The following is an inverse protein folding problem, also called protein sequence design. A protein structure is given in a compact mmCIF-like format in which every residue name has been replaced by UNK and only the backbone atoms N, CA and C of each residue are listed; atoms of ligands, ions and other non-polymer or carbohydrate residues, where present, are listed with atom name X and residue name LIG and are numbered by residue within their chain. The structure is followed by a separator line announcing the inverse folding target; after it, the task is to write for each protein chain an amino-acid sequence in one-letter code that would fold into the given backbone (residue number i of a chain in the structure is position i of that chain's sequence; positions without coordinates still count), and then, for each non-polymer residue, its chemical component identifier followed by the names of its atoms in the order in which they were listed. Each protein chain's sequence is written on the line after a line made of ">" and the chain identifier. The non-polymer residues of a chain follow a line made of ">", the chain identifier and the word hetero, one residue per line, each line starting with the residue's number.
data_IF_754802182351
#
_entry.id   IF_754802182351
#
_cell.length_a   1.000
_cell.length_b   1.000
_cell.length_c   1.000
_cell.angle_alpha   90.00
_cell.angle_beta   90.00
_cell.angle_gamma   90.00
#
_symmetry.space_group_name_H-M   'P 1'
#
loop_
_entity.id
_entity.type
_entity.pdbx_description
1 polymer ?
#
# COMPACT_ATOMS: atom_id res chain seq x y z
N UNK A 1 -43.66 -23.81 12.31
CA UNK A 1 -42.40 -23.70 13.50
C UNK A 1 -41.19 -24.10 12.53
N UNK A 2 -41.08 -25.25 12.27
CA UNK A 2 -39.90 -26.37 12.17
C UNK A 2 -39.52 -26.20 10.64
N UNK A 3 -40.20 -25.39 9.80
CA UNK A 3 -39.28 -25.10 8.49
C UNK A 3 -38.67 -23.63 8.56
N UNK A 4 -38.89 -22.64 9.14
CA UNK A 4 -37.95 -21.37 9.45
C UNK A 4 -36.67 -21.85 9.89
N UNK A 5 -36.96 -22.76 10.96
CA UNK A 5 -35.47 -23.09 11.65
C UNK A 5 -34.61 -23.41 10.77
N UNK A 6 -35.20 -24.73 10.07
CA UNK A 6 -34.15 -25.61 8.92
C UNK A 6 -33.50 -24.53 8.36
N UNK A 7 -34.24 -23.64 7.31
CA UNK A 7 -33.62 -22.52 7.10
C UNK A 7 -32.41 -21.67 7.40
N UNK A 8 -32.85 -21.65 8.48
CA UNK A 8 -31.88 -20.80 9.60
C UNK A 8 -30.23 -21.61 9.83
N UNK A 9 -30.60 -22.64 9.96
CA UNK A 9 -29.66 -23.65 10.44
C UNK A 9 -29.03 -23.90 8.87
N UNK A 10 -29.03 -23.74 8.16
CA UNK A 10 -29.10 -24.48 6.57
C UNK A 10 -27.88 -22.86 5.80
N UNK A 11 -28.53 -21.64 6.28
CA UNK A 11 -27.78 -20.52 5.87
C UNK A 11 -26.93 -19.68 6.56
N UNK A 12 -26.98 -20.65 8.21
CA UNK A 12 -25.76 -20.29 8.82
C UNK A 12 -24.33 -21.47 8.95
N UNK A 13 -24.99 -22.52 8.46
CA UNK A 13 -24.25 -23.90 8.19
C UNK A 13 -23.20 -23.53 6.70
N UNK A 14 -23.96 -22.64 6.03
CA UNK A 14 -23.29 -22.48 4.63
C UNK A 14 -22.36 -21.54 4.68
N UNK A 15 -22.80 -20.74 5.46
CA UNK A 15 -22.04 -19.23 5.84
C UNK A 15 -20.33 -19.21 6.57
N UNK A 16 -20.92 -20.52 7.38
CA UNK A 16 -19.22 -20.94 8.21
C UNK A 16 -18.03 -21.63 7.32
N UNK A 17 -19.34 -22.56 6.55
CA UNK A 17 -18.32 -23.43 5.73
C UNK A 17 -17.45 -22.52 4.57
N UNK A 18 -17.85 -21.69 4.53
CA UNK A 18 -17.88 -20.65 3.66
C UNK A 18 -16.11 -19.37 3.84
N UNK A 19 -16.73 -19.26 5.11
CA UNK A 19 -15.52 -18.65 5.77
C UNK A 19 -14.11 -19.48 6.10
N UNK A 20 -14.29 -20.53 6.53
CA UNK A 20 -13.48 -21.51 6.66
C UNK A 20 -12.87 -21.73 5.38
N UNK A 21 -12.93 -22.04 4.32
CA UNK A 21 -12.98 -22.41 2.56
C UNK A 21 -11.99 -21.26 2.72
N UNK A 22 -12.32 -19.89 2.58
CA UNK A 22 -11.55 -18.63 2.53
C UNK A 22 -10.51 -18.07 3.42
N UNK A 23 -10.44 -18.90 4.61
CA UNK A 23 -9.76 -18.88 5.56
C UNK A 23 -8.65 -19.73 4.79
N UNK A 24 -8.64 -20.90 4.74
CA UNK A 24 -7.54 -21.87 4.62
C UNK A 24 -6.92 -21.17 2.86
N UNK A 25 -7.97 -21.26 2.21
CA UNK A 25 -7.28 -20.14 0.71
C UNK A 25 -6.34 -19.03 1.24
N UNK A 26 -7.08 -18.18 2.26
CA UNK A 26 -5.83 -17.09 2.37
C UNK A 26 -4.73 -17.68 2.67
N UNK A 27 -4.63 -18.76 3.97
CA UNK A 27 -3.10 -19.46 4.36
C UNK A 27 -2.54 -20.30 3.28
N UNK A 28 -3.07 -20.65 2.51
CA UNK A 28 -2.24 -21.09 1.28
C UNK A 28 -1.57 -20.31 0.39
N UNK A 29 -2.67 -19.25 0.39
CA UNK A 29 -2.06 -17.64 -0.79
C UNK A 29 -0.78 -17.30 0.08
N UNK A 30 -0.79 -16.97 1.51
CA UNK A 30 0.22 -16.39 1.83
C UNK A 30 1.36 -17.08 2.02
N UNK A 31 1.57 -18.56 2.45
CA UNK A 31 2.65 -19.88 2.26
C UNK A 31 3.23 -19.61 1.09
N UNK A 32 2.01 -19.63 -0.11
CA UNK A 32 2.54 -19.45 -1.41
C UNK A 32 3.61 -18.90 -1.87
N UNK A 33 2.93 -17.32 -1.21
CA UNK A 33 3.83 -16.12 -1.72
C UNK A 33 4.52 -15.86 -0.80
N UNK A 34 4.88 -15.99 0.65
CA UNK A 34 6.28 -16.10 0.90
C UNK A 34 7.32 -17.18 0.31
N UNK A 35 6.86 -18.21 -0.38
CA UNK A 35 8.14 -18.91 -0.78
C UNK A 35 8.57 -18.64 -2.22
N UNK A 36 7.71 -17.95 -2.71
CA UNK A 36 7.82 -16.80 -4.18
C UNK A 36 9.11 -15.91 -3.49
N UNK A 37 8.60 -14.91 -2.50
CA UNK A 37 9.36 -13.69 -1.86
C UNK A 37 10.80 -14.13 -1.14
N UNK A 38 10.42 -15.38 -0.45
CA UNK A 38 12.29 -16.02 -0.17
C UNK A 38 12.62 -16.27 -1.05
N UNK A 39 12.23 -17.35 -2.23
CA UNK A 39 13.59 -17.05 -3.33
C UNK A 39 14.21 -15.98 -4.12
N UNK A 40 13.43 -14.94 -4.23
CA UNK A 40 13.61 -13.46 -4.81
C UNK A 40 14.32 -12.52 -4.12
N UNK A 41 14.55 -12.67 -3.02
CA UNK A 41 15.15 -11.71 -1.77
C UNK A 41 16.64 -12.25 -2.27
N UNK A 42 17.72 -11.04 -2.63
CA UNK A 42 19.08 -11.43 -3.12
C UNK A 42 19.89 -11.17 -1.88
N UNK A 43 21.04 -11.75 -2.02
CA UNK A 43 21.80 -11.70 -0.94
C UNK A 43 22.31 -10.25 0.08
N UNK A 44 22.30 -9.18 -0.90
CA UNK A 44 22.53 -8.01 -0.06
C UNK A 44 21.01 -7.65 0.93
N UNK A 45 20.06 -8.15 0.73
CA UNK A 45 18.81 -8.14 1.29
C UNK A 45 17.17 -7.75 0.44
N UNK A 46 17.56 -7.31 -0.68
CA UNK A 46 16.45 -6.54 -1.30
C UNK A 46 15.95 -7.20 -2.00
N UNK A 47 15.35 -6.86 -3.45
CA UNK A 47 15.15 -7.14 -4.59
C UNK A 47 15.15 -6.17 -5.82
N UNK A 48 15.28 -7.19 -6.82
CA UNK A 48 15.07 -6.88 -7.96
C UNK A 48 13.69 -7.02 -8.98
N UNK A 49 13.36 -6.33 -9.37
CA UNK A 49 12.07 -6.25 -10.52
C UNK A 49 12.41 -6.66 -11.45
N UNK A 50 13.85 -6.38 -11.79
CA UNK A 50 14.68 -7.60 -13.04
C UNK A 50 14.69 -8.41 -13.09
N UNK A 51 14.14 -9.84 -13.78
CA UNK A 51 14.67 -11.33 -14.06
C UNK A 51 15.60 -10.81 -15.24
N UNK A 52 15.49 -10.03 -16.17
CA UNK A 52 16.72 -9.45 -17.16
C UNK A 52 17.08 -7.73 -16.57
N UNK A 53 18.46 -7.97 -17.28
CA UNK A 53 18.85 -6.72 -17.36
C UNK A 53 18.73 -5.94 -18.08
N UNK A 54 18.06 -6.10 -19.17
CA UNK A 54 18.21 -5.77 -20.48
C UNK A 54 17.07 -4.90 -20.82
N UNK A 55 16.22 -4.80 -20.49
CA UNK A 55 14.65 -4.32 -20.75
C UNK A 55 14.69 -3.20 -19.92
N UNK A 56 14.79 -1.93 -20.23
CA UNK A 56 14.76 -0.41 -19.58
C UNK A 56 13.16 -0.22 -19.34
N UNK A 57 12.52 0.02 -18.51
CA UNK A 57 11.32 0.59 -18.81
C UNK A 57 11.20 1.64 -19.37
N UNK A 58 10.33 1.72 -20.65
CA UNK A 58 10.71 3.62 -21.23
C UNK A 58 10.37 4.38 -20.40
N UNK A 59 9.23 4.55 -18.70
CA UNK A 59 9.16 5.06 -18.33
C UNK A 59 9.80 5.48 -17.16
N UNK A 60 10.96 4.54 -16.74
CA UNK A 60 12.00 4.90 -15.88
C UNK A 60 13.18 4.92 -15.89
N UNK A 61 14.16 5.73 -15.89
CA UNK A 61 15.54 5.46 -15.44
C UNK A 61 15.84 4.70 -14.40
N UNK A 62 17.93 4.77 -14.20
CA UNK A 62 18.25 4.48 -13.26
C UNK A 62 17.56 4.51 -12.17
N UNK A 63 17.50 6.14 -11.62
CA UNK A 63 16.98 5.87 -10.01
C UNK A 63 15.22 5.84 -9.82
N UNK A 64 14.52 5.84 -10.91
CA UNK A 64 13.02 5.03 -10.56
C UNK A 64 13.20 3.90 -10.29
N UNK A 65 13.77 3.16 -11.50
CA UNK A 65 14.58 1.46 -11.36
C UNK A 65 14.72 1.36 -9.80
N UNK A 66 16.18 2.11 -9.13
CA UNK A 66 16.12 1.92 -7.63
C UNK A 66 15.30 2.17 -6.67
N UNK A 67 14.37 3.38 -7.15
CA UNK A 67 13.34 3.55 -6.01
C UNK A 67 12.75 2.27 -6.23
N UNK A 68 12.02 2.12 -7.21
CA UNK A 68 11.59 0.78 -6.80
C UNK A 68 11.80 -0.22 -6.36
N UNK A 69 12.90 -1.02 -6.70
CA UNK A 69 13.74 -2.07 -5.63
C UNK A 69 13.64 -1.61 -4.32
N UNK A 70 13.80 -0.20 -3.82
CA UNK A 70 13.58 0.23 -2.27
C UNK A 70 12.48 0.25 -1.93
N UNK A 71 11.07 0.41 -2.95
CA UNK A 71 9.78 0.01 -2.21
C UNK A 71 9.35 -0.57 -2.49
N UNK A 72 9.48 -1.99 -2.96
CA UNK A 72 9.49 -3.48 -3.10
C UNK A 72 10.18 -3.76 -1.87
N UNK A 73 11.20 -3.74 -1.59
CA UNK A 73 11.60 -4.47 -0.45
C UNK A 73 11.44 -3.91 0.50
N UNK A 74 10.87 -2.67 0.70
CA UNK A 74 10.03 -1.92 1.92
C UNK A 74 8.90 -3.01 2.12
N UNK A 75 8.11 -2.94 1.18
CA UNK A 75 6.46 -3.60 0.84
C UNK A 75 6.86 -5.01 1.44
N UNK A 76 7.61 -5.71 0.78
CA UNK A 76 7.96 -6.95 1.44
C UNK A 76 8.35 -7.41 2.85
N UNK A 77 9.38 -6.41 3.32
CA UNK A 77 9.80 -6.50 4.85
C UNK A 77 7.82 -6.06 5.52
N UNK A 78 7.52 -4.99 4.95
CA UNK A 78 6.14 -5.25 5.77
C UNK A 78 5.32 -6.35 5.94
N UNK A 79 5.02 -6.94 4.69
CA UNK A 79 4.16 -8.36 4.61
C UNK A 79 5.09 -8.78 5.58
N UNK A 80 6.12 -9.50 5.32
CA UNK A 80 6.48 -10.04 6.53
C UNK A 80 6.32 -9.70 8.15
N UNK A 81 6.51 -8.69 8.25
CA UNK A 81 6.12 -7.70 9.62
C UNK A 81 4.58 -7.73 10.48
N UNK A 82 3.70 -8.22 8.97
CA UNK A 82 2.61 -8.71 9.48
C UNK A 82 1.91 -10.25 9.78
N UNK A 83 3.06 -11.19 10.09
CA UNK A 83 2.73 -12.40 10.16
C UNK A 83 3.46 -12.79 12.05
N UNK A 84 3.01 -13.62 11.82
CA UNK A 84 3.63 -14.51 13.45
C UNK A 84 5.38 -14.65 13.44
N UNK A 85 5.83 -14.11 14.43
CA UNK A 85 7.62 -14.27 14.45
C UNK A 85 7.73 -15.68 14.39
N UNK A 86 8.90 -15.94 13.50
CA UNK A 86 9.78 -17.14 13.37
C UNK A 86 11.04 -16.63 12.98
N UNK A 87 11.89 -17.36 13.35
CA UNK A 87 13.17 -17.22 12.92
C UNK A 87 13.46 -17.13 11.29
N UNK A 88 12.87 -17.88 10.85
CA UNK A 88 13.06 -17.62 9.00
C UNK A 88 12.55 -15.53 8.53
N UNK A 89 11.46 -15.57 8.76
CA UNK A 89 10.97 -14.61 8.85
C UNK A 89 11.88 -13.26 9.27
N UNK A 90 12.56 -13.73 10.76
CA UNK A 90 12.86 -12.44 11.72
C UNK A 90 14.08 -12.26 10.29
N UNK A 91 14.74 -13.22 10.12
CA UNK A 91 16.07 -13.18 9.35
C UNK A 91 15.77 -12.11 7.71
N UNK A 92 15.04 -12.66 7.45
CA UNK A 92 14.20 -11.67 5.94
C UNK A 92 14.11 -10.27 6.09
N UNK A 93 13.56 -10.27 7.58
CA UNK A 93 13.47 -8.90 8.04
C UNK A 93 14.68 -8.03 8.00
N UNK A 94 15.05 -8.66 8.89
CA UNK A 94 16.94 -7.89 9.47
C UNK A 94 17.74 -7.71 7.94
N UNK A 95 17.52 -8.73 7.29
CA UNK A 95 18.18 -8.55 5.64
C UNK A 95 17.50 -7.57 4.71
N UNK A 96 16.01 -7.26 4.79
CA UNK A 96 15.71 -6.07 4.05
C UNK A 96 15.95 -4.82 4.95
N UNK A 97 16.27 -4.73 6.43
CA UNK A 97 15.73 -3.76 6.62
C UNK A 97 17.72 -2.86 6.65
N UNK A 98 18.37 -4.07 6.76
CA UNK A 98 19.82 -3.55 6.65
C UNK A 98 19.99 -2.82 5.27
N UNK A 99 19.80 -3.59 4.21
CA UNK A 99 19.56 -3.20 2.74
C UNK A 99 18.63 -1.68 2.54
N UNK A 100 17.28 -1.35 3.22
CA UNK A 100 17.12 0.11 3.34
C UNK A 100 17.82 1.04 3.98
N UNK A 101 18.34 0.48 5.16
CA UNK A 101 19.05 1.44 6.36
C UNK A 101 20.88 2.03 5.26
N UNK A 102 21.23 0.87 4.12
CA UNK A 102 22.75 1.35 3.46
C UNK A 102 22.38 1.84 2.00
N UNK A 103 21.31 1.59 1.39
CA UNK A 103 20.61 2.19 0.46
C UNK A 103 21.28 3.74 0.14
N UNK A 104 21.59 4.07 -0.69
CA UNK A 104 22.02 6.04 -0.94
C UNK A 104 20.65 6.14 -1.36
N UNK A 105 20.17 7.45 -0.89
CA UNK A 105 19.12 8.17 -1.13
C UNK A 105 19.14 8.24 -2.88
N UNK A 106 17.93 8.14 -3.05
CA UNK A 106 17.18 7.63 -5.06
C UNK A 106 17.64 9.94 -5.06
N UNK A 107 17.80 10.18 -6.60
CA UNK A 107 17.84 11.15 -6.67
C UNK A 107 17.06 11.43 -8.30
N UNK A 108 16.60 12.37 -8.55
CA UNK A 108 16.57 13.11 -10.06
C UNK A 108 17.20 13.37 -10.88
N UNK A 109 18.27 12.67 -11.61
CA UNK A 109 19.54 13.38 -12.37
C UNK A 109 19.14 13.74 -13.65
N UNK A 110 17.62 13.38 -14.10
CA UNK A 110 17.29 13.78 -15.53
C UNK A 110 15.83 13.72 -14.87
N UNK A 111 14.68 14.48 -16.59
CA UNK A 111 13.55 14.12 -16.66
C UNK A 111 12.72 12.99 -16.50
N UNK A 112 13.34 11.69 -16.91
CA UNK A 112 12.86 10.52 -17.46
C UNK A 112 12.87 9.71 -15.74
N UNK A 113 13.41 10.20 -14.99
CA UNK A 113 13.02 9.32 -12.93
C UNK A 113 12.03 10.25 -12.47
N UNK A 114 11.51 9.35 -12.82
CA UNK A 114 9.66 9.89 -12.49
C UNK A 114 9.41 9.28 -11.74
N UNK A 115 10.03 8.41 -10.78
CA UNK A 115 9.18 7.39 -9.73
C UNK A 115 10.42 7.58 -8.28
N UNK A 116 11.00 8.63 -8.16
CA UNK A 116 11.93 8.52 -6.91
C UNK A 116 11.53 8.49 -5.25
N UNK A 117 10.17 9.32 -5.43
CA UNK A 117 9.66 9.58 -4.10
C UNK A 117 9.07 8.23 -3.58
N UNK A 118 9.05 7.10 -4.08
CA UNK A 118 8.53 6.24 -3.73
C UNK A 118 9.23 5.45 -2.96
N UNK A 119 10.16 5.18 -3.20
CA UNK A 119 11.72 4.86 -2.11
C UNK A 119 11.46 5.42 -0.68
N UNK A 120 11.45 6.61 -0.72
CA UNK A 120 10.98 7.35 0.61
C UNK A 120 9.57 7.17 1.43
N UNK A 121 8.35 6.60 0.84
CA UNK A 121 7.18 6.91 1.48
C UNK A 121 7.18 5.18 1.64
N UNK A 122 7.67 4.09 1.53
CA UNK A 122 7.73 3.16 1.29
C UNK A 122 8.66 2.38 2.59
N UNK A 123 9.89 3.00 2.43
CA UNK A 123 10.68 3.05 3.09
C UNK A 123 10.33 3.46 4.93
N UNK A 124 10.10 4.72 4.51
CA UNK A 124 9.28 5.42 6.31
C UNK A 124 8.47 4.04 6.62
N UNK A 125 7.61 3.69 5.76
CA UNK A 125 6.54 2.88 6.41
C UNK A 125 7.08 1.39 6.91
N UNK A 126 8.15 1.19 6.46
CA UNK A 126 8.59 -0.49 6.62
C UNK A 126 9.72 -0.21 7.94
N UNK A 127 10.75 1.39 8.18
CA UNK A 127 11.60 1.47 8.83
C UNK A 127 10.38 1.95 10.30
N UNK A 128 9.38 2.12 10.22
CA UNK A 128 8.60 2.74 11.50
C UNK A 128 8.07 1.26 11.74
N UNK A 129 7.46 0.84 11.50
CA UNK A 129 6.98 -0.43 11.79
C UNK A 129 8.15 -1.73 11.98
N UNK A 130 9.52 -1.49 11.49
CA UNK A 130 10.84 -2.08 11.81
C UNK A 130 10.98 -1.92 13.17
N UNK A 131 10.66 -0.33 13.45
CA UNK A 131 11.05 0.12 14.92
C UNK A 131 10.28 0.02 16.31
N UNK A 132 9.31 -0.62 15.82
CA UNK A 132 8.29 -1.03 16.92
C UNK A 132 8.34 -3.13 16.71
N UNK A 133 9.35 -3.62 16.18
CA UNK A 133 9.56 -5.04 15.88
C UNK A 133 10.44 -5.46 17.18
N UNK A 134 10.08 -6.54 17.71
CA UNK A 134 10.96 -6.86 19.17
C UNK A 134 12.23 -7.44 18.61
N UNK A 135 12.57 -8.03 17.36
CA UNK A 135 13.59 -8.80 16.85
C UNK A 135 14.86 -7.49 16.57
N UNK A 136 14.09 -6.68 15.88
CA UNK A 136 14.81 -5.56 15.48
C UNK A 136 15.65 -4.61 16.96
N UNK A 137 14.72 -4.47 18.03
CA UNK A 137 15.33 -4.41 18.70
C UNK A 137 16.55 -5.14 19.44
N UNK A 138 15.79 -6.50 20.01
CA UNK A 138 16.89 -7.56 20.43
C UNK A 138 18.66 -7.78 19.29
N UNK A 139 18.49 -7.36 18.14
CA UNK A 139 19.46 -7.38 17.16
C UNK A 139 20.43 -5.87 17.31
N UNK A 140 19.63 -5.08 18.43
CA UNK A 140 20.52 -3.73 18.20
C UNK A 140 20.27 -3.26 16.86
N UNK A 141 19.66 -3.28 16.08
CA UNK A 141 18.99 -2.15 15.10
C UNK A 141 18.32 -1.13 15.52
N UNK A 142 17.36 -0.86 16.15
CA UNK A 142 16.88 0.13 16.88
C UNK A 142 17.27 1.48 16.41
N UNK A 143 18.72 1.64 16.87
CA UNK A 143 19.45 3.00 16.46
C UNK A 143 19.64 3.19 14.93
N UNK A 144 19.78 2.61 14.53
CA UNK A 144 20.49 2.60 12.84
C UNK A 144 18.84 2.88 11.89
N UNK A 145 17.50 1.99 12.11
CA UNK A 145 16.51 2.23 11.83
C UNK A 145 16.16 3.67 11.75
N UNK A 146 15.66 4.23 13.27
CA UNK A 146 15.65 5.65 13.92
C UNK A 146 16.32 6.48 13.12
N UNK A 147 17.66 6.42 12.80
CA UNK A 147 18.58 7.37 12.22
C UNK A 147 18.05 7.65 10.99
N UNK A 148 18.10 6.10 10.27
CA UNK A 148 17.81 6.10 8.66
C UNK A 148 16.22 6.78 8.25
N UNK A 149 15.52 6.78 9.35
CA UNK A 149 14.05 7.24 9.14
C UNK A 149 13.83 8.26 9.04
N UNK A 150 14.67 9.04 10.10
CA UNK A 150 14.83 10.59 10.18
C UNK A 150 15.30 11.09 8.79
N UNK A 151 16.53 10.32 8.50
CA UNK A 151 16.90 10.95 6.58
C UNK A 151 15.95 11.21 6.08
N UNK A 152 15.27 10.08 5.80
CA UNK A 152 14.16 9.72 5.04
C UNK A 152 12.74 11.28 5.22
N UNK A 153 12.37 10.97 6.26
CA UNK A 153 11.73 12.08 6.48
C UNK A 153 12.17 13.32 6.62
N UNK A 154 13.43 13.79 6.19
CA UNK A 154 13.90 14.98 6.02
C UNK A 154 13.83 15.18 4.42
N UNK A 155 14.28 14.21 3.81
CA UNK A 155 13.98 14.17 2.23
C UNK A 155 12.27 14.12 1.91
N UNK A 156 11.50 14.13 2.48
CA UNK A 156 10.34 14.15 2.32
C UNK A 156 9.64 15.20 2.06
N UNK A 157 10.88 15.99 3.79
CA UNK A 157 9.75 17.42 3.84
C UNK A 157 10.43 18.08 2.87
N UNK A 158 11.70 18.28 2.13
CA UNK A 158 12.31 18.45 1.07
C UNK A 158 11.50 19.19 0.16
N UNK A 159 10.70 17.85 -0.14
CA UNK A 159 9.98 17.85 -1.28
C UNK A 159 8.64 17.35 -1.22
N UNK A 160 8.00 18.00 -0.22
CA UNK A 160 6.49 18.33 0.14
C UNK A 160 6.13 19.43 -0.74
N UNK A 161 5.11 19.54 -1.88
CA UNK A 161 4.68 20.20 -2.68
C UNK A 161 4.44 21.31 -1.76
N UNK A 162 3.86 22.53 -2.60
CA UNK A 162 3.26 23.86 -1.77
C UNK A 162 1.84 23.51 -1.23
N UNK A 163 1.55 22.30 -2.53
CA UNK A 163 0.22 22.48 -2.55
C UNK A 163 0.22 20.80 -0.64
N UNK A 164 0.70 20.90 -0.21
CA UNK A 164 1.32 20.25 0.51
C UNK A 164 1.36 18.30 0.85
N UNK A 165 0.98 17.97 0.10
CA UNK A 165 1.39 16.62 -0.23
C UNK A 165 2.26 16.19 -1.26
N UNK A 166 2.71 14.97 -1.77
CA UNK A 166 4.12 14.61 -2.39
C UNK A 166 3.60 14.45 -3.99
N UNK A 167 4.44 14.57 -4.50
CA UNK A 167 4.38 14.28 -6.22
C UNK A 167 5.16 12.45 -6.83
N UNK A 168 5.26 11.63 -7.29
CA UNK A 168 5.74 10.27 -7.78
C UNK A 168 7.30 11.25 -7.75
N UNK A 169 7.97 12.17 -7.85
CA UNK A 169 9.42 12.49 -7.96
C UNK A 169 9.26 13.98 -7.45
N UNK A 170 10.90 14.20 -6.82
CA UNK A 170 11.04 15.10 -6.60
C UNK A 170 12.26 15.98 -7.64
N UNK A 171 11.90 17.55 -7.72
CA UNK A 171 12.57 18.15 -9.24
C UNK A 171 13.74 19.07 -8.88
N UNK A 172 14.56 17.86 -8.62
CA UNK A 172 16.03 18.57 -8.07
C UNK A 172 16.68 18.95 -9.27
N UNK A 173 16.85 18.96 -10.42
CA UNK A 173 16.99 19.42 -11.87
C UNK A 173 16.47 20.84 -12.13
N UNK A 174 15.97 21.11 -11.56
CA UNK A 174 15.50 22.55 -11.30
C UNK A 174 15.06 23.26 -10.39
N UNK A 175 16.27 22.44 -8.98
CA UNK A 175 16.02 23.24 -7.61
C UNK A 175 14.49 24.17 -7.39
N UNK A 176 13.60 22.92 -7.95
CA UNK A 176 11.93 23.19 -7.94
C UNK A 176 11.26 22.38 -7.17
N UNK A 177 10.45 22.38 -6.26
CA UNK A 177 9.80 21.36 -5.58
C UNK A 177 8.54 21.08 -6.04
N UNK A 178 8.10 20.18 -6.55
CA UNK A 178 6.61 19.91 -7.90
C UNK A 178 5.48 20.73 -7.37
N UNK A 179 5.25 21.56 -7.88
CA UNK A 179 3.74 22.20 -7.90
C UNK A 179 2.41 21.48 -8.02
N UNK A 180 2.74 20.06 -7.70
CA UNK A 180 1.61 19.16 -7.64
C UNK A 180 2.01 18.21 -6.85
N UNK A 181 0.85 17.34 -6.02
CA UNK A 181 0.97 15.96 -5.05
C UNK A 181 -0.16 15.05 -5.86
N UNK A 182 -0.08 14.32 -5.96
CA UNK A 182 -1.23 12.58 -5.76
C UNK A 182 -2.02 12.71 -4.24
N UNK A 183 -3.27 12.19 -4.07
CA UNK A 183 -4.00 12.01 -2.65
C UNK A 183 -3.33 10.96 -2.74
N UNK A 184 -2.91 9.57 -3.40
CA UNK A 184 -2.56 8.28 -2.63
C UNK A 184 -0.93 8.68 -2.29
N UNK A 185 -0.30 9.19 -3.31
CA UNK A 185 1.30 8.90 -2.58
C UNK A 185 1.25 9.73 -1.17
N UNK A 186 0.76 11.22 -1.09
CA UNK A 186 0.10 12.04 0.33
C UNK A 186 -0.36 11.07 1.22
N UNK A 187 -1.52 10.26 0.85
CA UNK A 187 -1.94 8.92 1.92
C UNK A 187 -0.52 8.44 2.64
N UNK A 188 0.22 7.96 2.07
CA UNK A 188 1.47 7.01 1.83
C UNK A 188 2.52 7.46 3.01
N UNK A 189 2.63 8.90 2.57
CA UNK A 189 3.81 9.34 3.19
C UNK A 189 3.16 9.81 4.51
N UNK A 190 1.48 10.36 4.70
CA UNK A 190 0.95 10.98 5.83
C UNK A 190 0.97 9.90 6.48
N UNK A 191 0.50 8.20 6.24
CA UNK A 191 1.15 7.02 7.42
C UNK A 191 2.15 6.56 7.70
N UNK A 192 3.05 6.92 7.03
CA UNK A 192 4.47 6.72 7.28
C UNK A 192 4.95 8.19 8.61
N UNK A 193 4.68 8.76 8.47
CA UNK A 193 4.51 10.48 9.38
C UNK A 193 4.15 9.94 10.63
N UNK A 194 2.37 9.87 10.54
CA UNK A 194 1.66 9.24 11.76
C UNK A 194 2.64 7.86 12.63
N UNK A 195 3.08 7.35 11.56
CA UNK A 195 3.53 5.99 12.71
C UNK A 195 4.62 5.59 13.22
N UNK A 196 5.61 6.94 12.72
CA UNK A 196 6.84 7.73 13.42
C UNK A 196 6.31 8.26 14.44
N UNK A 197 5.45 9.47 14.29
CA UNK A 197 5.20 10.20 15.65
C UNK A 197 4.64 9.22 16.71
N UNK A 198 3.62 7.93 16.32
CA UNK A 198 3.36 6.62 17.07
C UNK A 198 4.68 6.80 18.21
N UNK A 199 5.82 6.09 17.29
CA UNK A 199 7.33 6.13 17.91
C UNK A 199 7.99 6.87 18.80
N UNK A 200 7.30 8.27 18.92
CA UNK A 200 7.86 9.54 19.43
C UNK A 200 9.45 9.98 18.75
N UNK A 201 9.34 9.38 17.43
CA UNK A 201 10.35 9.95 16.47
C UNK A 201 10.01 11.23 16.51
N UNK A 202 11.20 12.41 16.41
CA UNK A 202 10.48 13.34 15.86
C UNK A 202 9.95 14.10 14.10
N UNK A 203 8.79 14.28 14.49
CA UNK A 203 8.06 14.88 12.96
C UNK A 203 7.55 16.36 13.24
N UNK A 204 7.76 16.95 11.97
CA UNK A 204 7.09 18.14 11.79
C UNK A 204 5.95 18.28 11.60
N UNK A 205 5.37 18.21 12.91
CA UNK A 205 3.68 18.71 13.22
C UNK A 205 2.84 19.33 12.24
N UNK A 206 3.77 20.62 11.57
CA UNK A 206 2.89 21.58 11.07
C UNK A 206 2.80 21.17 9.53
N UNK A 207 3.83 20.40 8.78
CA UNK A 207 3.94 19.78 7.82
C UNK A 207 3.31 18.40 7.70
N UNK A 208 2.95 18.03 8.71
CA UNK A 208 2.23 16.83 8.96
C UNK A 208 0.51 17.40 8.80
N UNK A 209 0.30 18.18 9.55
CA UNK A 209 -0.99 18.75 9.76
C UNK A 209 -1.54 19.31 8.50
N UNK A 210 -0.62 19.94 7.59
CA UNK A 210 -0.83 20.66 6.31
C UNK A 210 -1.44 19.51 5.44
N UNK A 211 -0.62 17.83 5.48
CA UNK A 211 -0.59 17.04 4.41
C UNK A 211 -1.83 16.39 4.95
N UNK A 212 -2.37 16.23 6.05
CA UNK A 212 -3.40 15.62 6.51
C UNK A 212 -4.88 16.56 6.03
N UNK A 213 -4.37 17.57 5.91
CA UNK A 213 -5.65 18.45 5.21
C UNK A 213 -5.89 18.66 3.83
N UNK A 214 -4.57 18.86 3.21
CA UNK A 214 -4.45 18.06 1.95
C UNK A 214 -4.96 17.10 1.34
N UNK A 215 -5.24 15.93 2.33
CA UNK A 215 -5.73 14.43 1.92
C UNK A 215 -7.41 15.00 2.07
N UNK A 216 -7.99 15.50 3.15
CA UNK A 216 -9.43 15.72 3.50
C UNK A 216 -9.60 16.21 2.56
N UNK A 217 -9.26 17.59 1.51
CA UNK A 217 -9.53 18.96 0.60
C UNK A 217 -9.60 17.62 -0.47
N UNK A 218 -8.55 16.86 -0.69
CA UNK A 218 -8.61 15.98 -1.97
C UNK A 218 -10.41 15.35 -1.91
N UNK A 219 -11.08 15.08 -0.80
CA UNK A 219 -12.15 14.00 -0.68
C UNK A 219 -13.50 14.78 -0.92
N UNK A 220 -14.06 13.82 -2.05
CA UNK A 220 -15.38 13.96 -2.57
C UNK A 220 -16.47 13.53 -2.21
N UNK A 221 -17.79 14.72 -1.98
CA UNK A 221 -19.17 13.89 -1.62
C UNK A 221 -19.53 12.51 -1.77
N UNK A 222 -19.04 11.77 -2.81
CA UNK A 222 -19.28 10.32 -3.12
C UNK A 222 -18.46 9.97 -2.59
N UNK A 223 -17.36 9.95 -1.28
CA UNK A 223 -16.25 9.54 -0.47
C UNK A 223 -15.10 9.27 -1.57
N UNK A 224 -15.15 9.31 -2.64
CA UNK A 224 -13.49 9.23 -3.68
C UNK A 224 -12.89 10.56 -3.44
N UNK A 225 -11.53 10.25 -4.02
CA UNK A 225 -10.53 11.33 -3.68
C UNK A 225 -9.94 11.87 -5.14
N UNK A 226 -9.47 12.96 -5.25
CA UNK A 226 -9.30 13.70 -6.44
C UNK A 226 -7.83 12.67 -7.01
N UNK A 227 -7.30 12.13 -8.05
CA UNK A 227 -5.95 11.81 -8.51
C UNK A 227 -5.02 12.48 -8.43
N UNK A 228 -5.11 14.00 -8.79
CA UNK A 228 -3.90 15.27 -8.66
C UNK A 228 -4.57 15.73 -7.73
N UNK A 229 -3.76 16.93 -6.49
CA UNK A 229 -4.23 17.97 -5.90
C UNK A 229 -3.78 19.08 -6.61
N UNK A 230 -4.64 20.04 -6.78
CA UNK A 230 -4.43 21.31 -7.47
C UNK A 230 -4.88 21.88 -6.53
N UNK A 231 -4.73 23.08 -7.07
CA UNK A 231 -5.14 24.27 -5.91
C UNK A 231 -6.72 25.22 -6.15
N UNK A 232 -7.24 24.58 -7.79
CA UNK A 232 -8.99 24.89 -8.27
C UNK A 232 -8.78 23.42 -7.78
N UNK A 233 -9.92 22.91 -7.11
CA UNK A 233 -10.66 21.77 -7.26
C UNK A 233 -11.08 21.78 -8.81
N UNK A 234 -10.81 20.14 -9.16
CA UNK A 234 -11.50 20.00 -10.45
C UNK A 234 -12.94 19.73 -10.32
N UNK A 235 -13.71 20.24 -10.74
CA UNK A 235 -15.48 19.99 -10.54
C UNK A 235 -15.48 18.47 -12.00
N UNK A 236 -15.22 18.07 -12.02
CA UNK A 236 -15.09 17.09 -13.21
C UNK A 236 -15.58 16.27 -12.77
N UNK A 237 -16.37 16.12 -11.89
CA UNK A 237 -17.24 14.69 -10.96
C UNK A 237 -18.55 13.94 -11.47
N UNK A 238 -18.06 12.94 -12.01
CA UNK A 238 -19.02 11.81 -12.69
C UNK A 238 -18.30 10.81 -13.61
N UNK A 239 -17.08 11.23 -14.43
CA UNK A 239 -17.10 10.37 -15.72
C UNK A 239 -15.38 9.77 -15.71
N UNK A 240 -14.40 11.06 -15.31
CA UNK A 240 -12.90 10.40 -15.41
C UNK A 240 -12.43 10.00 -14.32
N UNK A 241 -11.31 9.89 -13.84
CA UNK A 241 -10.43 9.16 -12.70
C UNK A 241 -10.70 9.64 -11.48
N UNK A 242 -11.77 10.86 -10.96
CA UNK A 242 -11.79 11.24 -9.72
C UNK A 242 -12.88 10.37 -9.14
N UNK A 243 -13.58 10.10 -9.93
CA UNK A 243 -15.30 8.93 -9.77
C UNK A 243 -14.74 7.59 -8.81
N UNK A 244 -15.67 7.16 -7.96
CA UNK A 244 -15.78 6.25 -7.26
C UNK A 244 -15.10 4.85 -8.23
N UNK A 245 -15.27 4.73 -8.98
CA UNK A 245 -15.24 3.76 -10.24
C UNK A 245 -14.12 3.48 -10.72
N UNK A 246 -13.40 5.34 -10.79
CA UNK A 246 -11.85 5.55 -11.05
C UNK A 246 -10.57 5.84 -9.81
N UNK A 247 -11.67 5.90 -8.75
CA UNK A 247 -10.56 6.14 -7.31
C UNK A 247 -10.69 5.02 -6.56
N UNK A 248 -11.18 3.77 -6.71
CA UNK A 248 -11.39 2.83 -5.74
C UNK A 248 -10.18 2.34 -4.96
N UNK A 249 -9.10 2.64 -5.47
CA UNK A 249 -7.68 1.97 -4.72
C UNK A 249 -7.40 2.85 -3.87
N UNK A 250 -7.31 4.12 -4.31
CA UNK A 250 -6.99 5.49 -3.91
C UNK A 250 -8.08 6.02 -2.57
N UNK A 251 -9.57 5.35 -2.52
CA UNK A 251 -10.33 5.35 -1.62
C UNK A 251 -9.78 4.77 -0.55
N UNK A 252 -9.45 3.66 -0.81
CA UNK A 252 -8.76 2.49 0.62
C UNK A 252 -7.63 3.59 1.70
N UNK A 253 -6.50 3.47 0.31
CA UNK A 253 -5.22 4.54 0.89
C UNK A 253 -5.50 5.81 1.34
N UNK A 254 -6.16 6.42 0.94
CA UNK A 254 -6.75 7.90 2.12
C UNK A 254 -7.50 7.72 2.83
N UNK A 255 -8.86 6.78 2.63
CA UNK A 255 -9.65 6.31 4.69
C UNK A 255 -8.73 5.37 5.86
N UNK A 256 -7.55 4.78 5.09
CA UNK A 256 -6.96 4.58 5.80
C UNK A 256 -5.69 5.34 6.67
N UNK A 257 -5.57 6.56 5.67
CA UNK A 257 -4.39 7.57 6.53
C UNK A 257 -5.10 8.34 7.43
N UNK A 258 -6.10 8.47 6.79
CA UNK A 258 -6.56 9.83 7.26
C UNK A 258 -7.90 8.84 8.72
N UNK A 259 -8.17 7.70 8.45
CA UNK A 259 -8.35 7.25 9.92
C UNK A 259 -7.38 6.77 10.81
N UNK A 260 -6.19 6.51 10.72
CA UNK A 260 -5.19 6.68 11.52
C UNK A 260 -4.64 7.88 12.11
N UNK A 261 -4.79 9.04 11.10
CA UNK A 261 -5.21 10.18 11.74
C UNK A 261 -5.91 10.83 12.78
N UNK A 262 -7.02 10.85 12.67
CA UNK A 262 -8.40 10.42 13.67
C UNK A 262 -8.12 9.58 14.68
N UNK A 263 -7.36 8.70 14.60
CA UNK A 263 -6.57 7.98 16.20
C UNK A 263 -5.94 8.20 16.66
N UNK A 264 -4.81 9.44 16.51
CA UNK A 264 -3.81 10.04 16.75
C UNK A 264 -4.34 11.52 17.16
N UNK A 265 -5.56 11.70 17.19
CA UNK A 265 -5.63 13.15 17.60
C UNK A 265 -6.40 14.27 17.22
N UNK A 266 -5.83 13.85 15.73
CA UNK A 266 -5.82 15.27 14.44
C UNK A 266 -7.56 15.23 13.80
N UNK A 267 -8.01 16.11 13.40
CA UNK A 267 -9.39 16.25 12.72
C UNK A 267 -9.31 15.48 11.60
N UNK A 268 -10.36 14.40 11.86
CA UNK A 268 -10.53 13.92 9.58
C UNK A 268 -12.04 13.49 10.39
N UNK A 269 -12.43 13.50 9.11
CA UNK A 269 -14.11 12.83 8.60
C UNK A 269 -14.47 11.50 8.48
N UNK A 270 -13.42 10.60 8.55
CA UNK A 270 -13.35 9.43 8.38
C UNK A 270 -13.15 7.94 9.78
N UNK A 271 -14.69 7.45 9.75
CA UNK A 271 -14.75 6.69 10.85
C UNK A 271 -14.97 5.66 9.97
N UNK A 272 -15.64 3.94 11.31
CA UNK A 272 -16.04 3.08 10.45
C UNK A 272 -16.96 2.66 9.47
N UNK A 273 -18.20 3.81 9.03
CA UNK A 273 -18.97 4.02 8.31
C UNK A 273 -18.69 4.76 6.85
N UNK A 274 -17.52 5.20 6.98
CA UNK A 274 -17.20 5.73 5.70
C UNK A 274 -16.19 4.59 5.26
N UNK A 275 -15.28 4.22 6.19
CA UNK A 275 -14.23 2.75 6.11
C UNK A 275 -15.19 1.53 5.45
N UNK A 276 -16.26 1.45 5.67
CA UNK A 276 -17.54 0.42 5.06
C UNK A 276 -17.78 0.58 4.13
N UNK A 277 -18.03 2.54 3.94
CA UNK A 277 -18.89 2.88 2.50
C UNK A 277 -17.48 2.35 1.37
N UNK A 278 -16.60 2.56 1.67
CA UNK A 278 -15.24 2.61 0.65
C UNK A 278 -14.98 0.87 0.63
N UNK A 279 -15.21 -0.34 1.42
CA UNK A 279 -15.20 -1.39 1.19
C UNK A 279 -15.92 -2.10 0.45
N UNK A 280 -17.23 -1.46 0.59
CA UNK A 280 -18.57 -1.48 -0.24
C UNK A 280 -18.50 -1.20 -1.76
N UNK A 281 -17.53 -0.06 -1.99
CA UNK A 281 -17.48 0.87 -3.36
C UNK A 281 -16.66 -0.12 -4.05
N UNK A 282 -15.82 -0.75 -3.56
CA UNK A 282 -14.53 -1.47 -4.23
C UNK A 282 -15.16 -2.55 -4.55
N UNK A 283 -15.73 -3.59 -3.46
CA UNK A 283 -16.34 -4.33 -4.26
C UNK A 283 -17.26 -4.92 -5.25
N UNK A 284 -18.28 -3.79 -4.85
CA UNK A 284 -19.34 -3.39 -6.11
C UNK A 284 -19.00 -3.27 -7.20
N UNK A 285 -17.65 -2.21 -7.44
CA UNK A 285 -16.85 -2.00 -8.67
C UNK A 285 -15.98 -2.29 -8.82
N UNK A 286 -15.46 -3.97 -8.46
CA UNK A 286 -14.10 -4.82 -8.31
C UNK A 286 -13.81 -4.57 -9.73
N UNK A 287 -14.20 -5.18 -10.54
CA UNK A 287 -14.23 -5.31 -12.12
C UNK A 287 -13.59 -4.43 -12.73
N UNK A 288 -13.82 -3.02 -12.41
CA UNK A 288 -12.91 -1.76 -12.96
C UNK A 288 -11.55 -2.47 -12.86
N UNK A 289 -11.13 -2.60 -11.53
CA UNK A 289 -9.84 -3.40 -11.27
C UNK A 289 -8.90 -4.51 -12.04
N UNK A 290 -10.13 -5.29 -12.12
CA UNK A 290 -9.83 -6.60 -12.74
C UNK A 290 -10.11 -6.19 -14.15
N UNK A 291 -10.56 -5.50 -15.06
CA UNK A 291 -9.95 -4.81 -15.84
C UNK A 291 -9.12 -4.42 -16.70
N UNK A 292 -8.76 -3.46 -15.09
CA UNK A 292 -7.42 -2.46 -15.88
C UNK A 292 -5.77 -3.98 -15.11
N UNK A 293 -6.04 -4.72 -14.53
CA UNK A 293 -5.29 -5.73 -14.20
C UNK A 293 -4.08 -5.94 -15.69
N UNK A 294 -3.04 -5.84 -15.02
CA UNK A 294 -1.82 -6.54 -16.91
C UNK A 294 -1.71 -5.55 -18.11
N UNK A 295 -3.00 -4.61 -17.95
CA UNK A 295 -2.96 -3.95 -19.20
C UNK A 295 -1.52 -3.18 -19.17
N UNK A 296 -0.58 -2.94 -20.08
CA UNK A 296 0.51 -2.81 -20.54
C UNK A 296 0.43 -1.42 -20.49
N UNK A 297 -0.29 -0.47 -20.55
CA UNK A 297 -0.01 1.15 -20.44
C UNK A 297 -1.55 1.55 -19.16
N UNK A 298 -0.67 2.89 -18.32
CA UNK A 298 -1.52 2.80 -17.35
C UNK A 298 -2.47 3.78 -17.88
N UNK A 299 -3.45 3.93 -16.93
CA UNK A 299 -4.70 4.67 -17.16
C UNK A 299 -5.48 4.80 -18.72
N UNK A 300 -5.05 3.30 -19.46
CA UNK A 300 -5.91 3.20 -20.62
C UNK A 300 -7.46 2.32 -20.53
N UNK A 301 -7.07 1.32 -18.94
CA UNK A 301 -8.88 1.01 -18.70
C UNK A 301 -10.10 2.02 -19.09
N UNK A 302 -10.77 1.65 -18.13
CA UNK A 302 -12.50 2.31 -17.62
C UNK A 302 -11.87 3.22 -16.60
N UNK A 303 -12.37 4.32 -16.75
CA UNK A 303 -12.61 5.68 -15.71
C UNK A 303 -10.55 5.57 -15.57
N UNK A 304 -9.77 5.46 -16.09
CA UNK A 304 -8.62 5.95 -16.24
C UNK A 304 -8.23 4.82 -15.15
N UNK A 305 -8.51 3.53 -14.48
CA UNK A 305 -7.74 2.27 -14.16
C UNK A 305 -6.67 2.58 -14.42
N UNK A 306 -5.83 2.03 -13.64
CA UNK A 306 -4.39 1.34 -14.24
C UNK A 306 -3.92 -0.06 -12.85
N UNK A 307 -3.38 -0.92 -13.82
CA UNK A 307 -2.73 -2.26 -13.82
C UNK A 307 -2.27 -1.74 -11.67
N UNK A 308 -1.28 -1.22 -11.99
CA UNK A 308 -0.49 -0.79 -10.76
C UNK A 308 -1.48 -0.61 -9.58
N UNK A 309 -2.49 -0.22 -9.55
CA UNK A 309 -3.50 0.37 -8.61
C UNK A 309 -4.15 -0.80 -7.87
N UNK A 310 -4.44 -2.19 -8.48
CA UNK A 310 -4.92 -3.67 -7.94
C UNK A 310 -4.26 -4.02 -6.78
N UNK A 311 -2.62 -4.10 -6.28
CA UNK A 311 -2.93 -4.98 -5.14
C UNK A 311 -2.02 -3.58 -4.04
N UNK A 312 -2.13 -2.63 -4.43
CA UNK A 312 -2.43 -1.45 -4.07
C UNK A 312 -3.53 -1.07 -3.31
N UNK A 313 -4.55 -0.96 -3.81
CA UNK A 313 -5.70 -1.29 -3.48
C UNK A 313 -6.44 -2.04 -2.53
N UNK A 314 -5.57 -3.08 -2.63
CA UNK A 314 -6.07 -4.56 -1.58
C UNK A 314 -5.53 -4.43 -0.44
N UNK A 315 -3.92 -3.57 -0.70
CA UNK A 315 -3.31 -3.99 0.94
C UNK A 315 -3.83 -2.90 1.71
N UNK A 316 -4.63 -1.37 1.02
CA UNK A 316 -4.69 -0.63 2.45
C UNK A 316 -6.55 -1.37 2.53
N UNK A 317 -7.14 -2.11 2.08
CA UNK A 317 -8.47 -2.47 1.93
C UNK A 317 -8.16 -3.67 3.49
N UNK A 318 -7.11 -4.76 3.25
CA UNK A 318 -6.72 -5.28 3.79
C UNK A 318 -6.12 -4.41 5.35
N UNK A 319 -5.86 -3.37 5.50
CA UNK A 319 -5.51 -2.35 6.55
C UNK A 319 -6.49 -1.87 7.33
N UNK A 320 -7.71 -1.67 6.18
CA UNK A 320 -8.73 -1.34 6.63
C UNK A 320 -9.78 -2.23 7.54
N UNK A 321 -9.56 -3.51 7.11
CA UNK A 321 -10.66 -4.75 7.47
C UNK A 321 -9.71 -4.93 8.88
N UNK A 322 -8.58 -5.17 9.14
CA UNK A 322 -7.94 -5.14 10.50
C UNK A 322 -8.12 -4.37 11.40
N UNK A 323 -8.79 -2.72 10.99
CA UNK A 323 -8.94 -1.64 11.96
C UNK A 323 -10.54 -2.00 12.40
N UNK A 324 -11.33 -2.73 11.41
CA UNK A 324 -12.91 -2.44 11.75
C UNK A 324 -13.02 -3.81 12.85
N UNK A 325 -14.06 -3.80 13.66
CA UNK A 325 -14.81 -4.61 14.73
C UNK A 325 -14.78 -5.91 13.64
N UNK A 326 -14.46 -7.14 14.33
CA UNK A 326 -14.58 -8.89 13.77
C UNK A 326 -16.10 -8.40 12.89
N UNK A 327 -17.67 -8.12 13.53
CA UNK A 327 -18.76 -8.26 12.95
C UNK A 327 -18.81 -7.28 11.58
N UNK A 328 -18.14 -6.50 11.56
CA UNK A 328 -18.34 -5.18 10.45
C UNK A 328 -17.23 -5.93 9.09
N UNK A 329 -16.08 -6.28 9.52
CA UNK A 329 -14.60 -7.11 9.27
C UNK A 329 -15.10 -8.13 8.43
N UNK A 330 -16.21 -8.75 8.83
CA UNK A 330 -16.36 -10.53 8.14
C UNK A 330 -16.93 -10.77 6.47
N UNK A 331 -18.05 -9.52 6.70
CA UNK A 331 -18.71 -9.79 5.30
C UNK A 331 -17.66 -9.68 4.03
N UNK A 332 -16.60 -8.61 4.28
CA UNK A 332 -15.52 -8.70 3.22
C UNK A 332 -14.50 -9.42 3.18
N UNK A 333 -14.70 -10.55 4.07
CA UNK A 333 -13.29 -11.07 3.60
C UNK A 333 -13.43 -11.83 3.07
N UNK A 334 -14.49 -13.06 2.63
CA UNK A 334 -14.41 -13.65 1.86
C UNK A 334 -14.49 -12.93 0.27
N UNK A 335 -15.00 -12.01 -0.03
CA UNK A 335 -14.99 -11.12 -1.13
C UNK A 335 -13.55 -10.64 -1.35
N UNK A 336 -12.89 -10.41 -0.48
CA UNK A 336 -10.76 -9.79 -0.30
C UNK A 336 -10.80 -11.13 -0.88
N UNK A 337 -10.05 -12.09 -0.06
CA UNK A 337 -9.66 -13.33 -0.02
C UNK A 337 -9.70 -13.82 -1.81
N UNK A 338 -10.70 -13.53 -2.45
CA UNK A 338 -11.45 -14.54 -3.39
C UNK A 338 -10.40 -13.34 -4.79
N UNK A 339 -10.80 -12.24 -4.26
CA UNK A 339 -10.37 -10.81 -5.40
C UNK A 339 -8.65 -11.19 -5.28
N UNK A 340 -7.64 -11.70 -4.11
CA UNK A 340 -6.52 -11.65 -4.14
C UNK A 340 -5.91 -13.15 -4.48
N UNK A 341 -6.66 -13.87 -4.13
CA UNK A 341 -5.89 -15.33 -4.61
C UNK A 341 -6.35 -15.97 -5.84
N UNK A 342 -7.36 -15.32 -6.91
CA UNK A 342 -7.82 -15.45 -7.87
C UNK A 342 -6.42 -15.09 -8.72
N UNK A 343 -5.68 -14.40 -8.21
CA UNK A 343 -4.59 -13.68 -9.28
C UNK A 343 -3.07 -14.69 -9.12
N UNK A 344 -2.94 -14.92 -7.99
CA UNK A 344 -1.63 -16.03 -8.25
C UNK A 344 -1.95 -16.91 -8.54
N UNK A 345 -0.18 -16.77 -9.46
CA UNK A 345 0.50 -17.60 -10.59
C UNK A 345 0.74 -19.04 -9.97
N UNK A 346 0.88 -20.23 -10.39
CA UNK A 346 1.53 -21.77 -10.26
C UNK A 346 2.63 -21.21 -9.18
N UNK A 347 3.75 -20.69 -9.23
CA UNK A 347 5.23 -19.92 -8.74
C UNK A 347 4.65 -19.35 -7.39
N UNK A 348 3.69 -19.05 -7.02
CA UNK A 348 3.36 -18.50 -5.56
C UNK A 348 3.28 -16.58 -6.13
N UNK A 349 3.71 -15.78 -7.12
CA UNK A 349 3.26 -14.75 -7.82
C UNK A 349 2.10 -14.08 -7.97
N UNK A 350 2.23 -12.82 -7.74
CA UNK A 350 1.08 -12.14 -8.30
C UNK A 350 1.67 -10.95 -9.25
N UNK A 351 0.83 -10.55 -10.38
CA UNK A 351 1.19 -9.66 -11.01
C UNK A 351 0.34 -8.74 -11.10
N UNK A 352 0.20 -7.27 -11.03
CA UNK A 352 -0.74 -6.21 -11.33
C UNK A 352 -0.61 -5.60 -12.15
N UNK A 353 0.90 -5.14 -12.72
CA UNK A 353 1.38 -4.35 -13.66
C UNK A 353 2.24 -4.91 -14.67
N UNK A 354 2.45 -4.80 -15.97
CA UNK A 354 3.54 -5.13 -16.82
C UNK A 354 3.34 -4.45 -17.77
N UNK A 355 5.09 -3.57 -17.53
CA UNK A 355 5.34 -2.87 -18.50
C UNK A 355 7.02 -2.70 -19.04
N UNK A 356 7.44 -2.83 -20.10
CA UNK A 356 8.64 -2.37 -20.84
C UNK A 356 9.71 -3.86 -20.38
N UNK A 357 8.63 -4.94 -19.97
CA UNK A 357 9.94 -6.14 -20.12
C UNK A 357 10.03 -6.26 -17.88
N UNK A 358 9.74 -4.56 -17.14
CA UNK A 358 9.68 -5.06 -15.84
C UNK A 358 8.12 -5.64 -15.55
N UNK A 359 8.22 -7.65 -14.69
CA UNK A 359 7.35 -7.59 -14.39
C UNK A 359 6.69 -7.43 -12.56
N UNK A 360 6.09 -6.71 -12.49
CA UNK A 360 5.89 -6.42 -11.00
C UNK A 360 5.33 -7.73 -9.85
N UNK A 361 6.34 -8.52 -10.35
CA UNK A 361 5.63 -9.99 -9.79
C UNK A 361 5.76 -9.80 -8.08
N UNK A 362 7.59 -9.45 -7.59
CA UNK A 362 7.50 -9.21 -6.25
C UNK A 362 6.79 -8.41 -5.36
N UNK A 363 6.54 -7.10 -6.47
CA UNK A 363 5.99 -6.00 -6.24
C UNK A 363 4.46 -6.41 -5.49
N UNK A 364 3.73 -6.92 -6.80
CA UNK A 364 2.67 -7.92 -6.18
C UNK A 364 2.40 -8.39 -5.70
N UNK A 365 3.21 -9.60 -5.42
CA UNK A 365 3.25 -10.52 -4.17
C UNK A 365 3.25 -9.74 -3.15
N UNK A 366 3.89 -8.83 -2.95
CA UNK A 366 4.58 -8.80 -1.53
C UNK A 366 3.19 -7.84 -1.14
N UNK A 367 2.64 -6.81 -2.10
CA UNK A 367 1.24 -6.29 -1.29
C UNK A 367 0.45 -7.61 -1.08
N UNK A 368 -0.05 -8.06 -2.27
CA UNK A 368 -0.98 -9.62 -1.78
C UNK A 368 -0.53 -10.31 -0.39
N UNK A 369 0.19 -10.32 -0.45
CA UNK A 369 0.68 -11.38 1.16
C UNK A 369 0.32 -10.28 1.59
N UNK A 370 0.66 -9.34 2.31
CA UNK A 370 0.93 -8.20 3.38
C UNK A 370 -0.68 -7.90 3.99
N UNK A 371 -1.60 -7.57 2.54
CA UNK A 371 -3.07 -7.75 2.83
C UNK A 371 -3.49 -8.43 2.89
N UNK A 372 -3.53 -10.28 2.60
CA UNK A 372 -4.37 -11.26 2.78
C UNK A 372 -3.92 -11.45 4.80
N UNK A 373 -2.27 -11.33 4.87
CA UNK A 373 -2.27 -11.08 6.40
C UNK A 373 -3.18 -10.28 7.20
N UNK A 374 -3.37 -8.66 6.76
CA UNK A 374 -4.09 -8.11 7.72
C UNK A 374 -5.61 -8.05 7.28
N UNK A 375 -6.14 -8.99 6.43
CA UNK A 375 -7.38 -9.26 6.39
C UNK A 375 -8.01 -10.53 7.15
N UNK A 376 -6.69 -11.59 6.47
CA UNK A 376 -6.58 -12.52 7.90
C UNK A 376 -6.65 -12.23 9.79
N UNK A 377 -6.13 -11.15 9.87
CA UNK A 377 -6.09 -10.47 11.26
C UNK A 377 -7.32 -10.45 11.75
N UNK A 378 -8.31 -9.73 10.76
CA UNK A 378 -9.70 -8.71 11.24
C UNK A 378 -10.77 -9.91 11.35
N UNK A 379 -10.46 -11.45 11.26
CA UNK A 379 -11.50 -12.61 11.45
C UNK A 379 -10.66 -13.19 12.62
N UNK A 380 -9.91 -13.03 13.09
CA UNK A 380 -8.80 -13.61 14.21
C UNK A 380 -9.32 -13.36 15.55
N UNK A 381 -9.92 -11.67 15.33
CA UNK A 381 -10.13 -10.97 16.46
C UNK A 381 -11.24 -11.49 17.64
#
# INVERSE_FOLDING_TARGET
>A
MNSLIAIIILCCGSQSSQLEIAELSCNTAIERGNAFLFSRQTENGGFSLNADPVLHDVWANAESNRSWHIATTSIAAMAWMAQPQDDARDLRIARAVDYLCKSPLVKRPDDWDTDNTWAYVYSLCALTRAGNDPYMEKTNRSKMIRRRAQVIMHELYKYQSPMGGWAYYADETKAVTPNWATSFQTAVAVIGLLEAKQLGWNVDEHRLQVAIDTLIHCRLPDGSYTYSVEIIPRVDVGTGIDNVKGGLSRIQSCNYALYLAKQMGYKSPIGHAQIITGLKQLFTNHHYLDIARGRPNPHEAYHYNSGYFYFFGHYYAGLLLEMLPKKEAQPFFSPYVNSVVKTQHGDGSMLDFFMGGVSGKEYGAAFGVAGLCHARNSVKK
#
